data_IF_433679575758
#
_entry.id   IF_433679575758
#
_cell.length_a   1.000
_cell.length_b   1.000
_cell.length_c   1.000
_cell.angle_alpha   90.00
_cell.angle_beta   90.00
_cell.angle_gamma   90.00
#
_symmetry.space_group_name_H-M   'P 1'
#
loop_
_entity.id
_entity.type
_entity.pdbx_description
1 polymer ?
#
# COMPACT_ATOMS: atom_id res chain seq x y z
N UNK A 1 29.76 -25.93 -11.38
CA UNK A 1 29.73 -24.65 -12.16
C UNK A 1 30.31 -23.30 -11.49
N UNK A 2 31.46 -22.80 -11.70
CA UNK A 2 32.09 -21.19 -10.76
C UNK A 2 30.64 -20.64 -10.62
N UNK A 3 30.96 -19.92 -9.41
CA UNK A 3 29.46 -18.74 -9.38
C UNK A 3 29.61 -17.85 -10.23
N UNK A 4 30.72 -17.22 -10.79
CA UNK A 4 31.08 -16.41 -11.62
C UNK A 4 30.36 -16.54 -13.06
N UNK A 5 30.54 -17.83 -13.64
CA UNK A 5 29.95 -18.40 -14.97
C UNK A 5 28.27 -18.19 -14.54
N UNK A 6 27.86 -18.96 -13.42
CA UNK A 6 26.35 -18.69 -12.97
C UNK A 6 26.05 -17.23 -13.17
N UNK A 7 26.75 -15.86 -12.34
CA UNK A 7 26.39 -14.71 -12.68
C UNK A 7 26.32 -14.10 -14.06
N UNK A 8 26.79 -14.41 -15.33
CA UNK A 8 27.16 -14.06 -16.40
C UNK A 8 26.13 -14.73 -17.05
N UNK A 9 25.40 -15.86 -16.60
CA UNK A 9 24.13 -16.72 -17.61
C UNK A 9 23.13 -16.12 -17.12
N UNK A 10 23.04 -16.02 -15.38
CA UNK A 10 21.83 -15.16 -14.91
C UNK A 10 21.51 -13.99 -15.40
N UNK A 11 22.74 -13.00 -15.57
CA UNK A 11 22.67 -12.11 -16.05
C UNK A 11 22.34 -10.86 -14.84
N UNK A 12 21.16 -9.93 -14.78
CA UNK A 12 20.47 -8.73 -14.31
C UNK A 12 19.41 -9.36 -13.60
N UNK A 13 19.46 -9.45 -12.24
CA UNK A 13 18.49 -10.01 -11.77
C UNK A 13 17.34 -8.93 -11.09
N UNK A 14 17.95 -7.84 -11.07
CA UNK A 14 17.13 -6.37 -10.61
C UNK A 14 16.17 -6.03 -10.62
N UNK A 15 15.01 -6.13 -10.29
CA UNK A 15 13.95 -5.14 -11.06
C UNK A 15 14.95 -3.86 -11.76
N UNK A 16 14.03 -3.64 -13.14
CA UNK A 16 14.20 -2.06 -13.39
C UNK A 16 13.25 -1.42 -12.85
N UNK A 17 12.07 -1.46 -12.63
CA UNK A 17 10.99 -0.99 -12.05
C UNK A 17 11.82 -0.07 -11.27
N UNK A 18 10.77 1.49 -11.22
CA UNK A 18 10.16 2.16 -11.84
C UNK A 18 10.47 2.92 -13.58
N UNK A 19 11.35 2.32 -13.79
CA UNK A 19 12.26 2.69 -15.23
C UNK A 19 11.50 2.20 -16.43
N UNK A 20 11.74 0.82 -16.29
CA UNK A 20 10.68 -0.14 -17.07
C UNK A 20 10.11 -0.83 -16.39
N UNK A 21 8.55 -1.31 -17.04
CA UNK A 21 8.19 -2.35 -17.12
C UNK A 21 9.03 -3.83 -16.62
N UNK A 22 9.18 -4.85 -15.82
CA UNK A 22 9.28 -5.87 -15.88
C UNK A 22 8.36 -7.50 -15.95
N UNK A 23 8.75 -8.40 -16.02
CA UNK A 23 7.72 -9.81 -15.77
C UNK A 23 7.19 -10.04 -13.90
N UNK A 24 8.48 -9.29 -13.55
CA UNK A 24 8.03 -9.73 -11.56
C UNK A 24 6.83 -9.04 -11.45
N UNK A 25 7.05 -7.70 -12.74
CA UNK A 25 5.54 -6.77 -11.70
C UNK A 25 4.45 -7.28 -12.05
N UNK A 26 4.62 -7.67 -13.70
CA UNK A 26 3.53 -7.78 -14.00
C UNK A 26 2.57 -9.28 -13.59
N UNK A 27 3.43 -10.00 -12.90
CA UNK A 27 2.96 -11.21 -12.11
C UNK A 27 2.75 -10.99 -11.01
N UNK A 28 2.50 -9.41 -9.74
CA UNK A 28 1.63 -9.45 -8.91
C UNK A 28 0.67 -9.52 -8.99
N UNK A 29 -0.58 -9.90 -8.09
CA UNK A 29 -1.83 -9.73 -7.92
C UNK A 29 -2.18 -8.64 -6.89
N UNK A 30 -1.93 -7.40 -6.98
CA UNK A 30 -1.61 -5.85 -6.50
C UNK A 30 -3.49 -5.67 -5.41
N UNK A 31 -4.25 -5.93 -6.13
CA UNK A 31 -5.82 -5.21 -5.85
C UNK A 31 -6.66 -6.35 -6.29
N UNK A 32 -7.93 -6.13 -5.81
CA UNK A 32 -9.04 -6.15 -6.22
C UNK A 32 -9.90 -5.24 -6.77
N UNK A 33 -10.41 -5.35 -8.36
CA UNK A 33 -10.98 -4.19 -9.07
C UNK A 33 -12.57 -4.60 -9.21
N UNK A 34 -13.54 -3.48 -8.83
CA UNK A 34 -14.87 -3.71 -9.02
C UNK A 34 -15.21 -2.91 -10.79
N UNK A 35 -16.03 -3.90 -11.50
CA UNK A 35 -15.98 -3.71 -12.67
C UNK A 35 -17.42 -2.39 -12.52
N UNK A 36 -17.11 -1.65 -13.52
CA UNK A 36 -18.04 -0.29 -13.73
C UNK A 36 -18.92 -0.11 -14.49
N UNK A 37 -18.69 -1.26 -15.21
CA UNK A 37 -19.45 -0.87 -16.95
C UNK A 37 -21.14 -1.06 -16.48
N UNK A 38 -21.19 -1.53 -15.56
CA UNK A 38 -23.09 -1.41 -15.31
C UNK A 38 -23.62 0.00 -15.51
N UNK A 39 -24.85 -0.51 -16.30
CA UNK A 39 -25.83 0.69 -16.12
C UNK A 39 -26.21 1.39 -14.74
N UNK A 40 -25.78 2.96 -15.18
CA UNK A 40 -26.86 3.52 -13.64
C UNK A 40 -28.68 3.47 -13.78
N UNK A 41 -28.72 2.20 -12.92
CA UNK A 41 -30.08 2.19 -12.57
C UNK A 41 -30.34 0.55 -12.68
N UNK A 42 -29.74 -0.36 -12.70
CA UNK A 42 -29.80 -1.66 -12.44
C UNK A 42 -29.55 -2.00 -10.99
N UNK A 43 -30.38 -2.83 -10.44
CA UNK A 43 -30.42 -3.55 -9.39
C UNK A 43 -28.70 -4.71 -9.31
N UNK A 44 -28.40 -4.13 -7.80
CA UNK A 44 -26.96 -4.88 -7.70
C UNK A 44 -27.58 -6.24 -7.98
N UNK A 45 -26.71 -7.03 -8.66
CA UNK A 45 -27.47 -8.26 -8.54
C UNK A 45 -26.75 -9.00 -7.22
N UNK A 46 -27.48 -10.31 -7.43
CA UNK A 46 -27.62 -10.75 -5.65
C UNK A 46 -26.51 -11.71 -5.58
N UNK A 47 -25.42 -11.84 -6.59
CA UNK A 47 -24.71 -12.68 -6.41
C UNK A 47 -23.48 -11.70 -5.82
N UNK A 48 -23.66 -10.08 -6.00
CA UNK A 48 -22.61 -9.44 -5.44
C UNK A 48 -22.83 -9.17 -4.24
N UNK A 49 -24.22 -9.28 -3.70
CA UNK A 49 -24.68 -9.32 -2.56
C UNK A 49 -24.24 -10.27 -1.38
N UNK A 50 -24.13 -11.48 -2.13
CA UNK A 50 -23.83 -12.83 -1.39
C UNK A 50 -21.68 -12.36 -1.92
N UNK A 51 -21.94 -11.70 -2.08
CA UNK A 51 -19.85 -11.72 -2.24
C UNK A 51 -19.62 -10.36 -1.23
N UNK A 52 -20.62 -9.42 -1.09
CA UNK A 52 -20.60 -8.93 -0.01
C UNK A 52 -20.59 -9.23 1.63
N UNK A 53 -21.55 -10.21 1.57
CA UNK A 53 -22.17 -10.86 2.74
C UNK A 53 -20.83 -11.66 3.45
N UNK A 54 -19.94 -12.18 2.17
CA UNK A 54 -19.36 -13.36 2.68
C UNK A 54 -17.77 -12.94 2.77
N UNK A 55 -17.96 -11.56 2.60
CA UNK A 55 -16.47 -10.59 3.07
C UNK A 55 -16.07 -10.76 3.73
N UNK A 56 -14.78 -11.21 4.46
CA UNK A 56 -14.89 -11.34 6.39
C UNK A 56 -14.43 -10.19 6.86
N UNK A 57 -13.74 -8.78 6.05
CA UNK A 57 -13.78 -7.94 6.29
C UNK A 57 -14.91 -6.51 6.01
N UNK A 58 -16.06 -6.90 5.84
CA UNK A 58 -16.70 -5.92 4.99
C UNK A 58 -16.38 -5.11 4.37
N UNK A 59 -15.56 -5.35 3.79
CA UNK A 59 -15.00 -4.50 2.57
C UNK A 59 -15.70 -4.36 0.85
N UNK A 60 -16.38 -5.03 0.90
CA UNK A 60 -17.79 -4.71 -0.09
C UNK A 60 -19.04 -4.15 0.36
N UNK A 61 -19.17 -2.86 -0.37
CA UNK A 61 -20.36 -2.37 -0.24
C UNK A 61 -21.47 -2.25 -1.23
N UNK A 62 -22.49 -2.28 -1.26
CA UNK A 62 -23.71 -2.50 -2.39
C UNK A 62 -24.68 -1.11 -2.62
N UNK A 63 -25.16 -0.22 -1.37
CA UNK A 63 -25.34 0.63 -1.71
C UNK A 63 -24.46 2.14 -1.77
N UNK A 64 -24.92 2.90 -3.07
CA UNK A 64 -25.91 3.00 -3.92
C UNK A 64 -25.76 1.66 -5.32
N UNK A 65 -24.05 1.39 -5.16
CA UNK A 65 -23.48 0.74 -5.65
C UNK A 65 -22.50 -0.03 -5.66
N UNK A 66 -21.70 -1.24 -6.27
CA UNK A 66 -20.53 -2.13 -5.94
C UNK A 66 -19.65 -1.32 -5.93
N UNK A 67 -19.01 -1.31 -4.61
CA UNK A 67 -17.86 -0.32 -4.22
C UNK A 67 -16.84 -1.55 -3.40
N UNK A 68 -15.64 -1.47 -3.33
CA UNK A 68 -14.72 -2.38 -2.61
C UNK A 68 -13.45 -1.26 -1.81
N UNK A 69 -13.57 -1.07 -0.70
CA UNK A 69 -12.60 -0.36 -0.08
C UNK A 69 -11.31 -1.74 0.07
N UNK A 70 -10.29 -0.88 -0.79
CA UNK A 70 -8.64 -1.81 -0.82
C UNK A 70 -8.35 -1.57 0.98
N UNK A 71 -8.79 -0.74 1.43
CA UNK A 71 -7.60 -0.61 2.80
C UNK A 71 -8.69 -1.60 3.88
N UNK A 72 -9.37 -2.39 3.94
CA UNK A 72 -9.93 -3.19 4.11
C UNK A 72 -9.99 -4.34 3.45
N UNK A 73 -9.59 -4.75 2.36
CA UNK A 73 -9.31 -5.81 1.12
C UNK A 73 -8.04 -7.00 1.85
N UNK A 74 -8.05 -7.94 2.38
CA UNK A 74 -7.49 -8.74 2.82
C UNK A 74 -6.91 -9.66 1.45
N UNK A 75 -7.36 -9.21 0.35
CA UNK A 75 -7.12 -10.13 -0.56
C UNK A 75 -7.20 -11.64 -1.21
N UNK A 76 -8.44 -11.82 -0.38
CA UNK A 76 -8.80 -13.84 -0.03
C UNK A 76 -9.54 -14.14 -1.39
N UNK A 77 -9.72 -13.33 -2.04
CA UNK A 77 -10.40 -13.91 -3.51
C UNK A 77 -12.00 -14.07 -3.31
N UNK A 78 -12.53 -14.35 -2.26
CA UNK A 78 -13.78 -14.93 -2.38
C UNK A 78 -14.70 -14.14 -2.93
N UNK A 79 -14.63 -12.73 -3.41
CA UNK A 79 -15.97 -12.42 -4.11
C UNK A 79 -15.63 -12.38 -5.20
N UNK A 80 -14.92 -12.72 -6.01
CA UNK A 80 -14.38 -13.05 -7.43
C UNK A 80 -14.87 -14.42 -7.67
N UNK A 81 -14.49 -15.28 -6.90
CA UNK A 81 -15.76 -16.59 -7.07
C UNK A 81 -16.82 -16.74 -6.85
N UNK A 82 -17.60 -15.77 -6.09
CA UNK A 82 -19.09 -15.43 -6.54
C UNK A 82 -19.43 -14.69 -6.71
N UNK A 83 -18.64 -13.26 -7.70
CA UNK A 83 -18.92 -13.05 -8.33
C UNK A 83 -18.13 -12.62 -9.56
N UNK A 84 -17.50 -13.39 -10.19
CA UNK A 84 -16.27 -13.30 -11.24
C UNK A 84 -16.80 -12.03 -12.36
N UNK A 85 -17.97 -11.82 -12.89
CA UNK A 85 -18.25 -10.69 -13.60
C UNK A 85 -17.96 -9.42 -13.56
N UNK A 86 -18.43 -9.23 -11.17
CA UNK A 86 -18.35 -7.69 -10.99
C UNK A 86 -16.83 -7.95 -10.26
N UNK A 87 -15.63 -8.33 -9.81
CA UNK A 87 -14.86 -8.56 -9.36
C UNK A 87 -13.53 -8.93 -9.93
N UNK A 88 -12.27 -8.75 -10.05
CA UNK A 88 -10.98 -9.08 -10.74
C UNK A 88 -9.81 -8.74 -10.16
N UNK A 89 -8.74 -9.68 -10.19
CA UNK A 89 -7.20 -9.26 -10.14
C UNK A 89 -6.84 -7.83 -10.95
N UNK A 90 -6.50 -6.69 -10.23
CA UNK A 90 -5.57 -5.98 -11.16
C UNK A 90 -3.83 -6.52 -10.90
N UNK A 91 -3.44 -6.28 -11.35
CA UNK A 91 -2.07 -6.79 -11.48
C UNK A 91 -1.05 -5.48 -11.37
N UNK A 92 -0.09 -5.48 -10.70
CA UNK A 92 0.94 -4.01 -10.77
C UNK A 92 1.18 -3.80 -8.92
N UNK A 93 1.30 -2.70 -9.03
CA UNK A 93 1.47 -1.67 -7.74
C UNK A 93 0.57 -0.80 -8.00
N UNK A 94 0.39 0.09 -8.72
CA UNK A 94 -0.66 1.41 -8.21
C UNK A 94 -1.83 1.68 -6.88
N UNK A 95 -1.49 0.71 -6.30
CA UNK A 95 -2.38 0.68 -4.82
C UNK A 95 -2.21 1.48 -3.78
N UNK A 96 -1.00 2.54 -4.05
CA UNK A 96 -1.28 3.57 -2.78
C UNK A 96 -1.48 4.58 -3.31
N UNK A 97 -2.01 5.18 -2.05
CA UNK A 97 -3.22 6.29 -2.17
C UNK A 97 -2.49 7.58 -1.07
N UNK A 98 -2.89 8.63 -1.26
CA UNK A 98 -2.65 9.85 -0.28
C UNK A 98 -3.65 9.91 0.40
N UNK A 99 -4.73 9.69 0.08
CA UNK A 99 -6.16 9.74 0.93
C UNK A 99 -6.66 8.57 1.44
N UNK A 100 -7.13 7.96 2.88
CA UNK A 100 -7.83 7.23 2.96
C UNK A 100 -8.80 6.84 1.94
N UNK A 101 -10.28 8.07 1.55
CA UNK A 101 -11.01 7.82 0.58
C UNK A 101 -10.60 7.31 -0.97
N UNK A 102 -9.37 7.58 -1.21
CA UNK A 102 -8.70 6.85 -2.40
C UNK A 102 -8.95 5.55 -2.70
N UNK A 103 -8.62 4.69 -1.59
CA UNK A 103 -8.87 3.67 -1.64
C UNK A 103 -9.89 2.61 -1.56
N UNK A 104 -11.00 3.45 -1.86
CA UNK A 104 -12.25 2.78 -2.39
C UNK A 104 -12.54 3.30 -3.41
N UNK A 105 -12.51 1.83 -4.35
CA UNK A 105 -13.23 1.21 -5.69
C UNK A 105 -14.44 1.60 -6.21
N UNK A 106 -14.81 1.80 -7.34
CA UNK A 106 -16.17 2.35 -7.52
C UNK A 106 -16.84 3.32 -7.28
N UNK A 107 -16.48 4.15 -6.44
CA UNK A 107 -16.78 5.86 -5.95
C UNK A 107 -16.01 6.88 -6.47
N UNK A 108 -16.86 7.59 -7.09
CA UNK A 108 -15.95 8.43 -7.88
C UNK A 108 -16.10 10.07 -7.16
N UNK A 109 -15.50 10.26 -5.67
CA UNK A 109 -15.71 11.01 -4.98
C UNK A 109 -14.62 12.49 -4.64
N UNK A 110 -12.88 12.14 -5.50
CA UNK A 110 -12.03 12.96 -5.53
C UNK A 110 -11.88 13.32 -6.99
N UNK A 111 -11.09 14.76 -7.67
CA UNK A 111 -11.20 15.19 -8.61
C UNK A 111 -9.78 14.92 -8.91
N UNK A 112 -9.21 14.34 -10.04
CA UNK A 112 -8.08 14.58 -10.30
C UNK A 112 -6.96 15.85 -10.40
N UNK A 113 -7.65 16.68 -9.89
CA UNK A 113 -7.09 18.23 -9.17
C UNK A 113 -6.74 18.37 -7.93
N UNK A 114 -8.03 17.46 -6.74
CA UNK A 114 -7.57 17.47 -5.79
C UNK A 114 -6.27 16.76 -5.25
N UNK A 115 -6.40 15.75 -6.03
CA UNK A 115 -5.33 14.49 -5.98
C UNK A 115 -3.99 15.14 -6.29
N UNK A 116 -3.78 16.04 -7.94
CA UNK A 116 -2.72 16.40 -8.19
C UNK A 116 -2.32 17.75 -7.40
N UNK A 117 -3.24 18.41 -6.33
CA UNK A 117 -2.60 19.54 -5.12
C UNK A 117 -2.03 18.82 -4.21
N UNK A 118 -2.92 17.10 -3.81
CA UNK A 118 -1.66 17.07 -2.55
C UNK A 118 -0.20 16.39 -2.93
N UNK A 119 -0.26 15.77 -4.11
CA UNK A 119 0.78 15.24 -4.73
C UNK A 119 1.59 16.56 -5.39
N UNK A 120 1.56 18.08 -5.18
CA UNK A 120 2.07 18.74 -5.52
C UNK A 120 2.88 19.25 -4.18
N UNK A 121 1.90 19.09 -3.18
CA UNK A 121 2.01 20.08 -1.80
C UNK A 121 2.83 19.11 -0.90
N UNK A 122 2.58 17.60 -1.12
CA UNK A 122 3.62 16.58 -0.51
C UNK A 122 5.11 16.39 -1.72
N UNK A 123 5.12 16.88 -2.66
CA UNK A 123 6.36 16.69 -3.20
C UNK A 123 7.38 17.88 -2.83
N UNK A 124 6.98 18.85 -2.57
CA UNK A 124 7.58 20.49 -2.49
C UNK A 124 7.83 20.40 -1.00
N UNK A 125 7.10 19.54 -0.34
CA UNK A 125 7.50 19.53 1.59
C UNK A 125 8.47 18.70 1.44
N UNK A 126 8.70 17.59 0.54
CA UNK A 126 9.85 16.36 0.54
C UNK A 126 10.96 16.58 -0.14
N UNK A 127 10.82 17.71 -0.91
CA UNK A 127 12.06 17.82 -2.12
C UNK A 127 13.35 18.19 -1.45
N UNK A 128 13.46 18.17 -0.04
CA UNK A 128 15.05 17.99 0.07
C UNK A 128 15.39 16.58 0.31
N UNK A 129 14.23 16.15 0.74
CA UNK A 129 14.57 14.15 1.04
C UNK A 129 14.86 13.22 -0.23
N UNK A 130 15.20 14.09 -1.72
CA UNK A 130 15.21 13.36 -2.70
C UNK A 130 16.65 12.56 -3.03
N UNK A 131 17.30 12.74 -2.33
CA UNK A 131 18.89 11.80 -3.14
C UNK A 131 19.23 10.52 -1.95
N UNK A 132 18.80 10.89 -0.65
CA UNK A 132 19.17 9.84 0.16
C UNK A 132 18.17 9.96 1.05
N UNK A 133 17.27 8.87 1.41
CA UNK A 133 16.41 8.62 2.12
C UNK A 133 16.04 7.41 3.46
N UNK A 134 15.79 8.06 4.72
CA UNK A 134 16.21 6.65 5.38
C UNK A 134 14.50 6.57 6.29
N UNK A 135 14.10 5.18 5.97
CA UNK A 135 13.59 4.85 6.81
C UNK A 135 13.08 4.31 8.26
N UNK A 136 12.50 4.41 8.85
CA UNK A 136 12.14 3.89 10.07
C UNK A 136 10.92 3.11 10.17
N UNK A 137 11.18 1.90 10.22
CA UNK A 137 10.00 0.60 10.37
C UNK A 137 9.56 0.96 11.81
N UNK A 138 8.11 0.55 12.26
CA UNK A 138 7.68 0.48 13.45
C UNK A 138 6.56 -0.50 13.34
N UNK A 139 6.44 -1.31 13.73
CA UNK A 139 5.36 -2.68 14.21
C UNK A 139 4.60 -2.33 14.94
N UNK A 140 3.31 -1.92 14.58
CA UNK A 140 2.60 -1.49 15.77
C UNK A 140 1.31 -2.27 16.01
N UNK A 141 2.01 -3.93 16.33
CA UNK A 141 1.37 -4.81 16.24
C UNK A 141 0.45 -5.69 15.59
N UNK A 142 1.63 -6.21 14.18
CA UNK A 142 1.43 -6.89 13.22
C UNK A 142 1.21 -8.74 13.58
N UNK A 143 0.63 -9.45 12.11
CA UNK A 143 0.79 -11.08 12.08
C UNK A 143 2.52 -11.27 11.84
N UNK A 144 3.09 -10.17 11.58
CA UNK A 144 4.67 -10.33 10.97
C UNK A 144 4.52 -10.42 8.61
N UNK A 145 3.39 -10.50 8.17
CA UNK A 145 3.30 -10.56 7.17
C UNK A 145 3.76 -9.37 6.08
N UNK A 146 3.30 -7.90 6.64
CA UNK A 146 4.29 -6.74 6.13
C UNK A 146 5.84 -7.04 6.28
N UNK A 147 6.12 -7.02 7.46
CA UNK A 147 6.89 -6.82 7.93
C UNK A 147 8.10 -7.87 7.01
N UNK A 148 7.99 -9.28 6.54
CA UNK A 148 8.16 -9.92 5.39
C UNK A 148 8.74 -9.88 4.10
N UNK A 149 7.87 -8.98 4.02
CA UNK A 149 7.59 -7.83 2.47
C UNK A 149 8.64 -6.73 2.29
N UNK A 150 8.48 -6.00 3.51
CA UNK A 150 9.37 -4.71 3.93
C UNK A 150 10.86 -5.58 4.06
N UNK A 151 11.15 -6.36 4.14
CA UNK A 151 12.28 -7.68 4.49
C UNK A 151 12.58 -7.96 3.02
N UNK A 152 11.79 -8.16 1.93
CA UNK A 152 12.08 -8.02 0.18
C UNK A 152 12.45 -7.16 -0.41
N UNK A 153 12.02 -5.84 0.14
CA UNK A 153 12.60 -4.76 -0.40
C UNK A 153 13.99 -4.43 -0.63
N UNK A 154 14.70 -5.11 0.32
CA UNK A 154 16.33 -5.26 0.61
C UNK A 154 16.57 -6.62 -0.10
N UNK A 155 16.31 -7.24 -0.55
CA UNK A 155 16.54 -8.09 -1.54
C UNK A 155 17.39 -7.86 -3.39
N UNK A 156 18.29 -8.67 -3.83
CA UNK A 156 18.59 -8.57 -5.35
C UNK A 156 18.00 -8.30 -6.25
N UNK A 157 16.59 -8.55 -5.84
CA UNK A 157 15.32 -8.42 -6.90
C UNK A 157 14.87 -7.45 -6.76
N UNK A 158 14.49 -6.16 -5.84
CA UNK A 158 13.69 -5.16 -5.81
C UNK A 158 14.94 -4.16 -5.12
N UNK A 159 16.02 -4.12 -4.74
CA UNK A 159 16.95 -3.93 -4.12
C UNK A 159 16.85 -2.29 -4.04
N UNK A 160 16.27 -1.57 -3.13
CA UNK A 160 15.57 -0.50 -2.23
C UNK A 160 17.09 0.64 -2.24
N UNK A 161 17.81 -0.27 -2.04
CA UNK A 161 19.29 0.44 -1.94
C UNK A 161 19.99 1.32 -3.06
N UNK A 162 19.27 0.94 -4.35
CA UNK A 162 19.64 1.66 -5.62
C UNK A 162 18.89 2.48 -5.94
N UNK A 163 17.76 3.04 -5.18
CA UNK A 163 17.24 4.01 -5.16
C UNK A 163 17.17 5.13 -4.07
N UNK A 164 18.69 4.95 -3.50
CA UNK A 164 18.97 5.95 -2.58
C UNK A 164 18.58 5.90 -0.97
N UNK A 165 17.13 4.43 -0.83
CA UNK A 165 16.33 4.70 0.15
C UNK A 165 16.76 3.51 1.48
N UNK A 166 17.47 3.69 2.12
CA UNK A 166 17.58 2.59 3.62
C UNK A 166 17.13 3.10 4.58
N UNK A 167 17.05 1.47 5.63
CA UNK A 167 16.48 1.49 7.03
C UNK A 167 17.41 2.26 7.78
N UNK A 168 16.92 2.68 8.70
CA UNK A 168 17.42 3.05 10.00
C UNK A 168 16.77 2.70 11.46
N UNK A 169 17.66 2.55 12.31
CA UNK A 169 17.22 2.22 13.51
C UNK A 169 16.78 3.17 14.37
N UNK A 170 17.52 4.54 14.17
CA UNK A 170 17.08 5.60 14.60
C UNK A 170 15.99 6.84 13.93
N UNK A 171 15.09 7.08 14.96
CA UNK A 171 14.21 7.43 14.39
C UNK A 171 14.76 9.24 14.12
N UNK A 172 15.14 9.49 14.97
CA UNK A 172 16.20 11.18 14.62
C UNK A 172 16.97 11.49 13.08
N UNK A 173 17.54 10.13 11.99
CA UNK A 173 18.00 10.19 11.20
C UNK A 173 16.68 9.47 10.19
N UNK A 174 15.65 9.35 10.60
CA UNK A 174 14.75 9.14 9.61
C UNK A 174 14.07 10.29 8.92
N UNK A 175 13.14 10.01 7.64
CA UNK A 175 12.69 10.91 7.10
C UNK A 175 10.93 10.16 7.16
N UNK A 176 11.21 9.06 6.98
CA UNK A 176 9.90 8.65 6.62
C UNK A 176 9.43 7.49 7.76
N UNK A 177 8.33 7.65 8.61
CA UNK A 177 7.95 6.13 9.44
C UNK A 177 6.90 5.23 8.23
N UNK A 178 7.68 4.51 8.36
CA UNK A 178 6.71 3.11 8.06
C UNK A 178 6.44 2.02 9.12
N UNK A 179 4.79 2.18 9.25
CA UNK A 179 4.05 1.73 10.20
C UNK A 179 2.78 0.52 9.73
N UNK A 180 3.22 -0.51 10.43
CA UNK A 180 2.33 -1.59 9.75
C UNK A 180 1.65 -1.52 11.18
N UNK A 181 0.83 -3.21 11.31
CA UNK A 181 -0.41 -3.59 12.44
C UNK A 181 -1.04 -2.71 12.54
N UNK A 182 -1.83 -3.01 13.42
CA UNK A 182 -3.62 -2.92 13.81
C UNK A 182 -3.32 -1.50 14.99
N UNK A 183 -1.64 -0.80 15.20
CA UNK A 183 -1.83 0.08 17.05
C UNK A 183 -2.83 -0.68 17.94
N UNK A 184 -1.81 -1.60 18.32
CA UNK A 184 -1.81 -2.11 19.55
C UNK A 184 -1.84 -1.40 20.53
N UNK A 185 -2.63 -1.45 21.97
CA UNK A 185 -2.33 -0.50 23.11
C UNK A 185 -0.54 -0.25 23.28
N UNK A 186 -0.33 -1.82 23.53
CA UNK A 186 1.07 -1.41 24.08
C UNK A 186 2.14 -0.36 22.88
N UNK A 187 1.89 -0.84 22.03
CA UNK A 187 2.74 -0.10 21.06
C UNK A 187 1.99 1.65 20.43
N UNK A 188 1.04 1.97 21.17
CA UNK A 188 0.40 3.52 21.00
C UNK A 188 1.21 4.51 21.24
N UNK A 189 1.95 4.28 22.69
CA UNK A 189 2.67 5.19 23.75
C UNK A 189 4.44 5.41 22.27
N UNK A 190 4.69 4.01 22.11
CA UNK A 190 6.07 3.59 21.42
C UNK A 190 5.79 4.51 19.82
N UNK A 191 4.67 4.33 19.02
CA UNK A 191 4.42 4.49 17.70
C UNK A 191 4.81 6.37 18.12
N UNK A 192 3.88 7.02 18.60
CA UNK A 192 4.30 8.33 19.07
C UNK A 192 5.34 8.75 19.38
N UNK A 193 6.12 8.14 20.54
CA UNK A 193 7.25 8.76 20.50
C UNK A 193 8.62 8.77 19.62
N UNK A 194 8.53 7.82 18.16
CA UNK A 194 8.81 7.64 17.68
C UNK A 194 8.53 8.56 16.42
N UNK A 195 7.56 8.70 16.18
CA UNK A 195 6.97 10.20 15.17
C UNK A 195 7.51 11.26 15.76
N UNK A 196 7.37 11.19 16.98
CA UNK A 196 8.14 13.12 17.84
C UNK A 196 9.31 13.36 17.51
N UNK A 197 9.96 11.75 17.60
CA UNK A 197 11.60 11.83 18.03
C UNK A 197 11.93 11.97 16.53
N UNK A 198 11.20 12.04 15.07
CA UNK A 198 11.61 12.40 13.84
C UNK A 198 11.39 13.46 13.51
N UNK A 199 13.04 14.37 13.06
CA UNK A 199 12.84 15.86 12.04
C UNK A 199 12.24 16.11 11.36
N UNK A 200 11.66 16.98 11.01
CA UNK A 200 10.41 17.32 9.67
C UNK A 200 12.07 18.16 8.86
N UNK A 201 11.26 18.09 7.61
CA UNK A 201 9.89 17.23 7.28
C UNK A 201 9.96 16.00 6.86
N UNK A 202 8.91 15.22 7.38
CA UNK A 202 8.51 13.75 7.58
C UNK A 202 7.62 13.52 6.74
N UNK A 203 7.49 11.79 7.01
CA UNK A 203 6.06 11.40 5.94
C UNK A 203 6.03 10.17 6.65
N UNK A 204 4.29 9.96 6.92
CA UNK A 204 3.97 8.47 7.54
C UNK A 204 3.47 7.77 6.46
N UNK A 205 3.61 6.71 6.50
CA UNK A 205 3.29 5.84 5.35
C UNK A 205 3.01 4.57 6.30
N UNK A 206 1.57 3.98 6.03
CA UNK A 206 0.34 3.22 7.05
C UNK A 206 0.11 1.88 5.60
N UNK A 207 1.47 0.84 6.20
CA UNK A 207 1.40 -0.26 5.41
C UNK A 207 0.60 -1.51 5.58
N UNK A 208 -0.08 -1.99 4.98
CA UNK A 208 -1.10 -3.31 5.21
C UNK A 208 -2.33 -2.88 5.50
N UNK A 209 -3.26 -3.45 5.42
CA UNK A 209 -4.62 -3.74 5.40
C UNK A 209 -4.57 -3.40 6.88
N UNK A 210 -3.90 -3.92 7.57
CA UNK A 210 -3.92 -4.08 9.63
C UNK A 210 -3.48 -2.71 9.97
N UNK A 211 -2.59 -1.97 9.04
CA UNK A 211 -2.09 -0.76 9.43
C UNK A 211 -3.61 0.41 8.94
N UNK A 212 -4.26 0.10 8.13
CA UNK A 212 -5.47 0.95 7.41
C UNK A 212 -6.33 0.32 8.44
N UNK A 213 -6.87 -0.30 8.98
CA UNK A 213 -8.14 -0.57 9.10
C UNK A 213 -8.55 -1.60 10.22
N UNK A 214 -7.24 -2.34 10.38
CA UNK A 214 -7.20 -3.26 11.74
C UNK A 214 -7.28 -4.95 11.18
N UNK A 215 -7.63 -4.97 9.79
CA UNK A 215 -7.71 -5.63 8.79
C UNK A 215 -8.83 -6.97 9.83
N UNK A 216 -8.22 -8.45 9.54
CA UNK A 216 -9.07 -9.24 10.77
C UNK A 216 -8.64 -9.44 12.41
N UNK A 217 -7.85 -8.49 12.72
CA UNK A 217 -7.30 -8.68 13.55
C UNK A 217 -7.63 -7.42 14.59
N UNK A 218 -7.75 -6.52 13.74
CA UNK A 218 -8.30 -5.17 14.66
C UNK A 218 -9.36 -5.07 15.22
N UNK A 219 -9.78 -3.91 16.03
CA UNK A 219 -10.92 -3.75 16.85
C UNK A 219 -11.23 -4.59 18.08
N UNK A 220 -10.29 -5.27 18.45
CA UNK A 220 -10.66 -6.41 19.51
C UNK A 220 -9.79 -5.06 21.05
N UNK A 221 -10.28 -5.69 21.89
CA UNK A 221 -9.80 -4.72 23.61
C UNK A 221 -8.41 -4.42 23.23
N UNK A 222 -7.89 -4.91 23.18
CA UNK A 222 -6.05 -4.75 22.87
C UNK A 222 -5.55 -3.92 21.92
N UNK A 223 -6.49 -4.00 20.51
CA UNK A 223 -6.26 -2.79 19.60
C UNK A 223 -7.18 -1.93 18.63
N UNK A 224 -6.51 -1.64 18.17
CA UNK A 224 -7.12 -0.26 17.20
C UNK A 224 -7.43 -0.70 16.06
N UNK A 225 -8.57 0.09 15.49
CA UNK A 225 -8.59 -0.51 13.88
C UNK A 225 -7.72 0.31 12.57
N UNK A 226 -6.31 0.01 12.88
CA UNK A 226 -5.46 1.06 12.41
C UNK A 226 -4.48 1.94 13.17
N UNK A 227 -3.80 2.65 12.17
CA UNK A 227 -2.75 3.65 12.89
C UNK A 227 -2.98 4.97 12.77
N UNK A 228 -4.20 5.05 12.05
CA UNK A 228 -4.43 6.72 11.51
C UNK A 228 -4.76 7.77 13.31
N UNK A 229 -5.49 6.91 13.98
CA UNK A 229 -5.91 7.85 15.33
C UNK A 229 -4.74 7.74 15.88
N UNK A 230 -3.59 7.26 15.86
CA UNK A 230 -2.32 7.41 16.48
C UNK A 230 -1.18 8.70 15.67
N UNK A 231 -1.04 8.69 14.88
CA UNK A 231 0.12 9.45 14.23
C UNK A 231 -0.78 10.13 12.77
N UNK A 232 -0.78 10.88 12.01
CA UNK A 232 -1.10 11.21 11.44
C UNK A 232 -0.68 10.87 9.81
N UNK A 233 -1.00 10.13 8.88
CA UNK A 233 -0.92 9.69 7.45
C UNK A 233 -1.33 9.85 6.54
N UNK A 234 0.13 10.09 5.78
CA UNK A 234 -0.15 10.73 4.36
C UNK A 234 -0.05 9.75 3.44
N UNK A 235 0.27 8.45 2.79
CA UNK A 235 0.48 7.78 2.64
C UNK A 235 0.12 5.98 2.89
N UNK A 236 -1.36 6.06 1.98
CA UNK A 236 -1.98 4.35 2.62
C UNK A 236 -1.48 3.71 1.50
N UNK A 237 -1.09 2.33 2.33
CA UNK A 237 -0.20 1.11 1.05
C UNK A 237 -1.25 0.19 1.25
N UNK A 238 -2.40 -0.43 0.74
CA UNK A 238 -3.26 -1.47 1.11
C UNK A 238 -2.86 -2.65 0.55
N UNK A 239 -2.78 -4.16 1.20
CA UNK A 239 -2.08 -5.61 1.00
C UNK A 239 -2.41 -6.10 2.37
N UNK A 240 -2.27 -7.64 2.25
CA UNK A 240 -2.55 -8.16 3.61
C UNK A 240 -1.61 -10.05 2.97
N UNK A 241 -0.37 -9.42 2.77
CA UNK A 241 0.44 -8.01 2.68
C UNK A 241 0.61 -7.40 2.15
N UNK A 242 0.73 -6.13 2.18
CA UNK A 242 1.10 -5.26 0.30
C UNK A 242 2.38 -5.71 0.00
N UNK A 243 2.28 -5.94 -1.51
CA UNK A 243 3.36 -6.34 -2.01
C UNK A 243 4.60 -5.68 -1.94
N UNK A 244 6.28 -6.02 -1.98
CA UNK A 244 7.36 -5.25 -2.42
C UNK A 244 7.22 -4.18 -3.24
N UNK A 245 6.90 -4.24 -4.50
CA UNK A 245 6.41 -3.61 -5.47
C UNK A 245 5.29 -2.45 -5.02
N UNK A 246 4.19 -2.57 -3.91
CA UNK A 246 3.18 -1.78 -3.79
C UNK A 246 4.15 -0.79 -2.69
N UNK A 247 4.81 -1.16 -2.04
CA UNK A 247 5.46 -0.46 -0.67
C UNK A 247 6.63 0.11 -1.38
N UNK A 248 6.90 -0.45 -2.70
CA UNK A 248 8.33 0.30 -3.20
C UNK A 248 7.20 1.88 -3.94
N UNK A 249 6.19 1.85 -4.19
CA UNK A 249 5.50 2.96 -5.06
C UNK A 249 5.29 3.83 -4.27
N UNK A 250 4.96 3.32 -3.27
CA UNK A 250 3.92 4.14 -2.00
C UNK A 250 5.23 5.05 -1.51
N UNK A 251 6.86 4.37 -0.98
CA UNK A 251 7.94 5.27 -0.78
C UNK A 251 8.34 5.94 -1.91
N UNK A 252 8.39 6.08 -3.38
CA UNK A 252 8.50 7.02 -4.45
C UNK A 252 7.45 7.36 -4.57
N UNK A 253 5.80 7.41 -4.23
CA UNK A 253 4.89 8.57 -4.22
C UNK A 253 5.04 9.80 -3.52
N UNK A 254 5.18 8.87 -1.79
CA UNK A 254 5.77 9.89 -0.94
C UNK A 254 6.90 10.92 -1.43
N UNK A 255 8.06 10.30 -1.86
CA UNK A 255 8.81 11.02 -2.20
C UNK A 255 8.62 11.88 -3.37
N UNK A 256 7.38 11.97 -4.18
CA UNK A 256 7.18 12.16 -5.16
C UNK A 256 7.86 11.95 -6.25
N UNK A 257 8.74 11.10 -6.12
CA UNK A 257 9.59 10.48 -7.85
C UNK A 257 9.28 9.13 -8.26
N UNK A 258 7.93 9.03 -8.60
CA UNK A 258 7.22 8.57 -9.30
C UNK A 258 7.26 9.16 -10.84
N UNK A 259 7.71 8.08 -11.85
CA UNK A 259 7.74 9.17 -13.51
C UNK A 259 6.31 9.31 -13.72
N UNK A 260 5.83 11.07 -14.19
CA UNK A 260 4.88 11.45 -14.85
C UNK A 260 4.30 10.93 -15.66
N UNK A 261 4.91 9.66 -15.86
CA UNK A 261 4.08 9.07 -17.83
C UNK A 261 3.68 7.85 -16.66
N UNK A 262 3.90 7.49 -15.64
CA UNK A 262 3.29 6.22 -15.37
C UNK A 262 1.94 6.25 -15.26
N UNK A 263 1.51 6.22 -16.87
CA UNK A 263 0.03 5.37 -16.66
C UNK A 263 0.23 4.27 -16.67
N UNK A 264 -0.01 3.34 -15.37
CA UNK A 264 -0.36 1.94 -15.45
C UNK A 264 -0.89 2.06 -16.61
N UNK A 265 -0.48 1.05 -17.66
CA UNK A 265 -0.80 0.76 -18.96
C UNK A 265 -2.53 -0.22 -17.99
N UNK A 266 -3.44 0.39 -18.69
CA UNK A 266 -5.03 -0.55 -18.08
C UNK A 266 -4.78 -2.01 -18.92
#
# INVERSE_FOLDING_TARGET
MPWVLRGLRDGILTSEWPRGGDHYFDGFDAAVGVRTDADDGEPVPRAVADAAAACPTAAITTDPRPQLDRGRCILCGRCMTRAPQWFAWEPGCGTAALTRRTLVVGQVDETDEALSALRTTLARRVRRLRRCVHIRHVDAGSDGSDEWEIYALTNPVYDLHRLGIFFTASPRHADILLATGIGTAGMTEPLRRTFDAMPAPKVVIAAGTDAISGGLIGGGYTGDVGIADLVDVEVWVPGAPASPFSLMHAILLALGRLPQNSKAKR
#
